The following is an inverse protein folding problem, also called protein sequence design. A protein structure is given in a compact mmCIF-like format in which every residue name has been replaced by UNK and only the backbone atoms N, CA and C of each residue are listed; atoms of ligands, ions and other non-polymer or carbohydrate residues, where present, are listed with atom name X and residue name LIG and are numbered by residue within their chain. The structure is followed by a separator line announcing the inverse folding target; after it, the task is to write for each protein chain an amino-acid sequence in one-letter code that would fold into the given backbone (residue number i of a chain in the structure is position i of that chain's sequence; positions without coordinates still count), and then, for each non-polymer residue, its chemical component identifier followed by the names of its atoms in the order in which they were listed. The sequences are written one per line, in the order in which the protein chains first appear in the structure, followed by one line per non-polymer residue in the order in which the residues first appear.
data_IF_424765784603
#
_entry.id   IF_424765784603
#
_cell.length_a   1.000
_cell.length_b   1.000
_cell.length_c   1.000
_cell.angle_alpha   90.00
_cell.angle_beta   90.00
_cell.angle_gamma   90.00
#
_symmetry.space_group_name_H-M   'P 1'
#
loop_
_entity.id
_entity.type
_entity.pdbx_description
1 polymer ?
#
# COMPACT_ATOMS: atom_id res chain seq x y z
N UNK A 1 40.33 -39.63 -13.89
CA UNK A 1 41.54 -38.85 -13.44
C UNK A 1 41.51 -37.73 -14.63
N UNK A 2 40.87 -36.47 -14.82
CA UNK A 2 41.65 -35.34 -15.73
C UNK A 2 41.07 -33.95 -15.28
N UNK A 3 41.97 -32.70 -14.88
CA UNK A 3 42.01 -32.18 -14.56
C UNK A 3 42.16 -30.85 -15.31
N UNK A 4 42.14 -29.52 -15.64
CA UNK A 4 42.58 -28.57 -16.46
C UNK A 4 40.93 -27.93 -16.86
N UNK A 5 40.58 -26.69 -16.86
CA UNK A 5 40.86 -25.71 -16.52
C UNK A 5 39.81 -24.58 -17.06
N UNK A 6 40.05 -23.33 -16.70
CA UNK A 6 39.74 -22.07 -16.82
C UNK A 6 38.04 -21.27 -16.69
N UNK A 7 38.01 -20.43 -15.20
CA UNK A 7 38.30 -19.18 -15.33
C UNK A 7 38.21 -18.60 -16.74
N UNK A 8 37.12 -17.22 -16.13
CA UNK A 8 36.17 -16.64 -17.08
C UNK A 8 35.18 -15.91 -16.60
N UNK A 9 35.47 -14.40 -16.24
CA UNK A 9 35.02 -13.35 -16.44
C UNK A 9 33.57 -13.19 -15.33
N UNK A 10 34.04 -12.48 -14.41
CA UNK A 10 33.34 -10.98 -13.42
C UNK A 10 32.85 -10.36 -14.43
N UNK A 11 31.42 -10.11 -15.17
CA UNK A 11 30.91 -9.03 -15.40
C UNK A 11 29.94 -8.36 -14.70
N UNK A 12 30.93 -7.44 -13.60
CA UNK A 12 29.84 -6.33 -12.76
C UNK A 12 28.98 -5.54 -13.72
N UNK A 13 27.67 -5.70 -14.10
CA UNK A 13 27.25 -4.66 -14.68
C UNK A 13 26.26 -3.70 -13.57
N UNK A 14 27.02 -2.61 -13.09
CA UNK A 14 26.73 -1.37 -12.39
C UNK A 14 25.12 -0.58 -13.28
N UNK A 15 24.25 -0.67 -13.15
CA UNK A 15 22.66 -0.32 -13.58
C UNK A 15 22.78 1.11 -12.48
N UNK A 16 23.80 1.90 -12.64
CA UNK A 16 23.04 2.94 -12.33
C UNK A 16 21.82 3.51 -13.10
N UNK A 17 21.05 4.24 -12.68
CA UNK A 17 20.24 5.03 -12.73
C UNK A 17 18.78 5.29 -13.56
N UNK A 18 17.86 5.07 -12.53
CA UNK A 18 16.84 6.01 -12.67
C UNK A 18 15.80 6.11 -11.29
N UNK A 19 16.48 7.20 -10.81
CA UNK A 19 15.80 7.99 -9.96
C UNK A 19 13.76 8.21 -10.76
N UNK A 20 13.24 7.95 -10.99
CA UNK A 20 12.38 8.71 -11.32
C UNK A 20 11.78 9.60 -9.90
N UNK A 21 12.30 10.68 -10.35
CA UNK A 21 11.82 11.75 -9.31
C UNK A 21 10.27 11.98 -9.36
N UNK A 22 9.32 11.81 -8.68
CA UNK A 22 8.50 11.65 -8.69
C UNK A 22 7.67 13.10 -8.54
N UNK A 23 8.37 14.34 -9.01
CA UNK A 23 7.94 15.32 -8.86
C UNK A 23 6.66 15.58 -8.84
N UNK A 24 5.92 15.54 -8.09
CA UNK A 24 4.65 16.10 -7.40
C UNK A 24 3.92 17.27 -8.11
N UNK A 25 3.60 17.33 -9.35
CA UNK A 25 2.81 18.85 -9.69
C UNK A 25 2.12 18.80 -9.24
N UNK A 26 2.30 19.26 -7.36
CA UNK A 26 0.75 19.87 -6.53
C UNK A 26 0.76 21.15 -7.52
N UNK A 27 -0.35 21.37 -8.77
CA UNK A 27 -0.38 22.50 -9.28
C UNK A 27 -0.86 23.40 -8.49
N UNK A 28 -0.04 24.81 -8.21
CA UNK A 28 -0.39 26.07 -7.48
C UNK A 28 -1.26 26.59 -8.15
N UNK A 29 -2.79 25.81 -8.28
CA UNK A 29 -3.83 26.77 -8.78
C UNK A 29 -3.92 27.54 -7.90
N UNK A 30 -3.14 29.33 -8.05
CA UNK A 30 -2.91 30.50 -7.12
C UNK A 30 -3.62 31.20 -8.60
N UNK A 31 -3.52 30.74 -9.41
CA UNK A 31 -3.77 31.78 -10.51
C UNK A 31 -6.01 32.09 -10.47
N UNK A 32 -5.99 33.10 -10.06
CA UNK A 32 -7.31 33.58 -10.14
C UNK A 32 -7.80 34.54 -8.89
N UNK A 33 -6.90 35.49 -8.32
CA UNK A 33 -7.32 36.72 -7.33
C UNK A 33 -7.94 37.44 -9.13
N UNK A 34 -9.28 38.22 -8.53
CA UNK A 34 -9.38 39.53 -9.85
C UNK A 34 -8.72 40.44 -9.74
N UNK A 35 -7.68 41.04 -10.68
CA UNK A 35 -7.31 42.20 -10.20
C UNK A 35 -8.62 43.27 -10.45
N UNK A 36 -9.48 43.88 -9.24
CA UNK A 36 -10.19 44.44 -9.00
C UNK A 36 -9.27 45.71 -9.30
N UNK A 37 -9.77 46.44 -10.44
CA UNK A 37 -9.53 47.78 -11.22
C UNK A 37 -9.18 48.88 -10.09
N UNK A 38 -8.33 49.20 -9.67
CA UNK A 38 -8.46 50.35 -8.82
C UNK A 38 -8.32 51.93 -9.76
N UNK A 39 -9.85 52.05 -9.40
CA UNK A 39 -10.24 53.44 -10.43
C UNK A 39 -9.32 54.53 -9.38
N UNK A 40 -8.64 55.16 -10.00
CA UNK A 40 -8.01 56.46 -9.39
C UNK A 40 -8.72 57.90 -9.50
N UNK A 41 -9.22 57.67 -8.03
CA UNK A 41 -10.15 58.95 -7.49
C UNK A 41 -8.77 59.91 -6.83
N UNK A 42 -7.99 60.85 -7.49
CA UNK A 42 -7.19 61.77 -6.95
C UNK A 42 -8.41 62.90 -6.42
N UNK A 43 -8.67 62.72 -5.19
CA UNK A 43 -8.48 63.75 -4.41
C UNK A 43 -7.40 64.19 -3.09
N UNK A 44 -7.15 65.61 -3.80
CA UNK A 44 -6.21 65.89 -2.80
C UNK A 44 -6.03 66.30 -1.21
N UNK A 45 -5.75 65.18 -0.73
CA UNK A 45 -5.92 65.62 0.90
C UNK A 45 -4.26 64.97 1.38
N UNK A 46 -4.15 66.31 2.58
CA UNK A 46 -2.70 66.79 3.13
C UNK A 46 -2.21 65.73 3.72
N UNK A 47 -1.03 65.30 3.21
CA UNK A 47 0.40 64.45 3.43
C UNK A 47 -0.12 64.06 5.08
N UNK A 48 -1.63 63.90 5.53
CA UNK A 48 -1.51 62.78 7.17
C UNK A 48 -0.63 61.67 7.03
N UNK A 49 0.54 62.14 7.51
CA UNK A 49 1.31 60.72 8.18
C UNK A 49 0.71 59.62 8.81
N UNK A 50 0.57 58.76 8.12
CA UNK A 50 0.04 57.65 8.83
C UNK A 50 0.86 56.83 9.20
N UNK A 51 0.63 57.04 10.52
CA UNK A 51 1.05 56.05 11.83
C UNK A 51 1.12 54.73 11.30
N UNK A 52 2.44 53.91 11.00
CA UNK A 52 2.42 53.06 11.07
C UNK A 52 1.64 51.87 12.63
N UNK A 53 1.02 51.55 12.71
CA UNK A 53 0.46 50.67 14.30
C UNK A 53 2.05 49.65 13.98
N UNK A 54 2.49 49.65 15.04
CA UNK A 54 3.31 48.39 14.91
C UNK A 54 2.60 47.19 15.61
N UNK A 55 2.78 45.97 15.75
CA UNK A 55 1.96 44.79 16.76
C UNK A 55 2.48 45.21 18.16
N UNK A 56 1.58 44.96 19.09
CA UNK A 56 2.02 44.82 20.43
C UNK A 56 2.51 43.56 20.88
N UNK A 57 3.32 43.87 21.94
CA UNK A 57 3.68 42.20 22.34
C UNK A 57 2.91 41.06 22.90
N UNK A 58 1.64 41.94 23.51
CA UNK A 58 0.52 41.17 23.66
C UNK A 58 0.02 40.25 22.99
N UNK A 59 -0.67 40.92 21.50
CA UNK A 59 -0.77 40.55 20.17
C UNK A 59 0.23 39.39 19.87
N UNK A 60 1.25 40.03 19.53
CA UNK A 60 2.49 38.42 18.95
C UNK A 60 2.34 37.48 19.94
N UNK A 61 2.10 37.68 21.32
CA UNK A 61 1.98 36.85 22.42
C UNK A 61 0.68 35.88 22.12
N UNK A 62 0.02 36.33 21.75
CA UNK A 62 -1.86 35.87 21.73
C UNK A 62 -1.34 34.91 20.75
N UNK A 63 -0.71 35.74 18.94
CA UNK A 63 -0.87 34.84 18.30
C UNK A 63 -0.12 33.87 18.40
N UNK A 64 0.94 33.68 18.07
CA UNK A 64 1.71 32.51 18.39
C UNK A 64 1.48 31.29 19.35
N UNK A 65 0.05 31.82 20.38
CA UNK A 65 -0.62 31.00 21.17
C UNK A 65 -1.40 30.44 20.33
N UNK A 66 -2.06 31.09 19.49
CA UNK A 66 -3.23 30.50 18.58
C UNK A 66 -2.36 29.44 18.00
N UNK A 67 -1.32 30.27 16.79
CA UNK A 67 -0.19 29.21 15.93
C UNK A 67 -0.23 28.27 16.41
N UNK A 68 0.66 28.09 17.71
CA UNK A 68 1.25 26.45 18.26
C UNK A 68 -0.36 26.07 18.14
N UNK A 69 -1.49 26.11 18.93
CA UNK A 69 -2.45 25.19 18.89
C UNK A 69 -2.89 24.80 17.76
N UNK A 70 -3.06 25.67 16.65
CA UNK A 70 -3.31 24.99 15.27
C UNK A 70 -2.32 24.14 14.63
N UNK A 71 -1.38 24.55 14.57
CA UNK A 71 -0.40 23.63 14.40
C UNK A 71 -0.26 22.32 15.00
N UNK A 72 -0.29 22.17 16.28
CA UNK A 72 -0.49 21.03 16.88
C UNK A 72 -1.93 19.97 16.50
N UNK A 73 -2.76 20.96 16.25
CA UNK A 73 -4.33 20.07 15.83
C UNK A 73 -3.68 19.69 13.82
N UNK A 74 -3.02 20.02 13.32
CA UNK A 74 -2.34 20.03 12.29
C UNK A 74 -1.75 18.54 12.34
N UNK A 75 -0.75 18.62 13.12
CA UNK A 75 0.47 17.40 13.29
C UNK A 75 -0.69 16.12 13.56
N UNK A 76 -1.36 16.18 14.72
CA UNK A 76 -2.16 15.34 15.33
C UNK A 76 -3.00 14.81 14.04
N UNK A 77 -3.69 15.59 13.24
CA UNK A 77 -4.32 15.18 12.27
C UNK A 77 -3.66 14.16 10.93
N UNK A 78 -2.40 15.14 10.37
CA UNK A 78 -1.54 14.31 9.63
C UNK A 78 -1.31 12.92 9.83
N UNK A 79 -0.86 12.85 11.02
CA UNK A 79 -0.43 11.57 11.91
C UNK A 79 -1.39 10.41 11.66
N UNK A 80 -2.76 10.67 12.59
CA UNK A 80 -3.71 10.02 12.51
C UNK A 80 -4.46 9.50 11.35
N UNK A 81 -4.00 10.50 10.00
CA UNK A 81 -4.16 10.28 8.40
C UNK A 81 -3.58 9.39 8.00
N UNK A 82 -1.79 9.06 8.71
CA UNK A 82 -0.81 8.24 8.14
C UNK A 82 -0.96 6.94 8.36
N UNK A 83 -1.18 7.09 9.68
CA UNK A 83 -2.02 5.52 10.38
C UNK A 83 -3.01 4.76 9.79
N UNK A 84 -4.31 5.52 9.50
CA UNK A 84 -5.45 4.95 9.18
C UNK A 84 -5.23 4.40 7.32
N UNK A 85 -3.75 5.34 6.67
CA UNK A 85 -3.90 4.91 5.24
C UNK A 85 -2.90 3.94 5.37
N UNK A 86 -1.93 3.68 6.12
CA UNK A 86 -0.94 2.35 6.44
C UNK A 86 -2.03 0.92 6.60
N UNK A 87 -2.73 1.12 7.58
CA UNK A 87 -3.99 -0.31 8.07
C UNK A 87 -4.38 -0.27 6.90
N UNK A 88 -5.43 0.32 5.94
CA UNK A 88 -6.10 0.17 4.63
C UNK A 88 -5.07 -0.39 3.77
N UNK A 89 -3.61 0.24 3.70
CA UNK A 89 -2.86 -0.31 2.13
C UNK A 89 -2.36 -2.07 2.97
N UNK A 90 -2.43 -2.15 4.36
CA UNK A 90 -1.90 -3.93 4.89
C UNK A 90 -2.80 -4.01 4.18
N UNK A 91 -4.64 -4.25 4.90
CA UNK A 91 -5.65 -5.34 5.00
C UNK A 91 -5.61 -5.23 3.41
N UNK A 92 -5.99 -4.01 2.87
CA UNK A 92 -6.09 -4.24 1.09
C UNK A 92 -4.93 -5.50 0.55
N UNK A 93 -3.81 -5.75 0.70
CA UNK A 93 -2.91 -6.16 -0.12
C UNK A 93 -2.76 -7.67 0.64
N UNK A 94 -3.55 -7.87 2.17
CA UNK A 94 -3.63 -9.03 2.82
C UNK A 94 -4.99 -10.11 2.08
N UNK A 95 -6.04 -9.12 1.96
CA UNK A 95 -6.91 -9.48 0.69
C UNK A 95 -6.74 -9.75 -0.53
N UNK A 96 -6.04 -9.45 -1.29
CA UNK A 96 -5.51 -9.62 -2.42
C UNK A 96 -4.51 -10.66 -2.46
N UNK A 97 -3.46 -10.99 -1.62
CA UNK A 97 -2.90 -12.10 -1.73
C UNK A 97 -4.12 -13.23 -1.06
N UNK A 98 -4.87 -13.18 -0.23
CA UNK A 98 -6.20 -14.32 0.07
C UNK A 98 -6.83 -14.56 -1.19
N UNK A 99 -7.57 -13.87 -2.33
CA UNK A 99 -8.02 -14.10 -3.12
C UNK A 99 -7.12 -14.51 -4.60
N UNK A 100 -6.13 -13.95 -4.61
CA UNK A 100 -5.33 -14.66 -5.68
C UNK A 100 -5.50 -15.97 -6.01
N UNK A 101 -4.66 -17.09 -4.76
CA UNK A 101 -5.42 -18.53 -5.27
C UNK A 101 -6.41 -18.71 -5.27
N UNK A 102 -7.91 -18.46 -4.33
CA UNK A 102 -9.15 -18.80 -4.52
C UNK A 102 -9.51 -18.23 -6.59
N UNK A 103 -8.95 -17.45 -6.74
CA UNK A 103 -9.14 -17.35 -8.23
C UNK A 103 -8.67 -18.15 -9.43
N UNK A 104 -7.06 -18.39 -8.90
CA UNK A 104 -6.33 -19.16 -9.74
C UNK A 104 -6.73 -20.79 -10.02
N UNK A 105 -7.69 -21.18 -8.64
CA UNK A 105 -7.70 -22.86 -8.11
C UNK A 105 -9.32 -22.60 -8.94
N UNK A 106 -9.98 -21.05 -8.72
CA UNK A 106 -11.34 -21.20 -9.50
C UNK A 106 -10.98 -21.25 -10.81
N UNK A 107 -10.14 -20.92 -11.19
CA UNK A 107 -9.39 -20.79 -12.91
C UNK A 107 -9.44 -22.23 -13.52
N UNK A 108 -8.61 -23.34 -12.56
CA UNK A 108 -8.68 -25.01 -12.86
C UNK A 108 -9.92 -25.26 -12.74
N UNK A 109 -10.68 -25.14 -11.56
CA UNK A 109 -11.73 -25.70 -11.94
C UNK A 109 -11.96 -27.02 -10.39
N UNK A 110 -13.11 -27.36 -9.91
CA UNK A 110 -13.14 -28.46 -8.99
C UNK A 110 -12.48 -29.26 -8.94
N UNK A 111 -12.78 -30.14 -10.57
CA UNK A 111 -11.97 -31.24 -10.02
C UNK A 111 -10.18 -31.14 -10.54
N UNK A 112 -9.93 -30.64 -11.06
CA UNK A 112 -8.00 -30.37 -10.87
C UNK A 112 -7.43 -30.26 -9.60
N UNK A 113 -8.07 -29.33 -8.64
CA UNK A 113 -7.65 -29.11 -7.18
C UNK A 113 -8.25 -30.06 -6.05
N UNK A 114 -9.21 -31.09 -6.51
CA UNK A 114 -9.20 -32.46 -5.93
C UNK A 114 -8.05 -33.01 -5.97
N UNK A 115 -7.60 -33.18 -7.08
CA UNK A 115 -6.28 -33.55 -7.04
C UNK A 115 -5.06 -33.06 -7.20
N UNK A 116 -4.82 -31.94 -6.58
CA UNK A 116 -3.69 -30.85 -6.72
C UNK A 116 -2.31 -31.15 -6.02
N UNK A 117 -2.76 -32.39 -5.28
CA UNK A 117 -1.34 -32.91 -4.59
C UNK A 117 -0.46 -33.78 -6.12
N UNK A 118 -1.01 -34.33 -6.46
CA UNK A 118 -0.76 -35.21 -8.19
C UNK A 118 0.22 -33.72 -9.08
N UNK A 119 -0.60 -32.50 -9.11
CA UNK A 119 -0.06 -31.72 -9.87
C UNK A 119 0.06 -30.56 -8.87
N UNK A 120 1.05 -29.79 -7.73
CA UNK A 120 1.10 -28.82 -7.18
C UNK A 120 1.85 -27.65 -7.69
N UNK A 121 1.37 -26.52 -8.04
CA UNK A 121 1.42 -25.28 -8.33
C UNK A 121 2.87 -24.92 -7.26
N UNK A 122 4.08 -24.78 -7.88
CA UNK A 122 5.03 -23.64 -6.98
C UNK A 122 4.68 -22.18 -6.21
N UNK A 123 3.85 -22.00 -7.21
CA UNK A 123 3.57 -20.48 -6.46
C UNK A 123 2.63 -21.04 -5.49
N UNK A 124 1.69 -21.57 -5.45
CA UNK A 124 0.55 -21.95 -4.07
C UNK A 124 0.70 -23.15 -3.08
N UNK A 125 1.67 -23.51 -2.57
CA UNK A 125 1.91 -24.54 -2.09
C UNK A 125 1.02 -24.17 -0.43
N UNK A 126 0.48 -26.16 -0.58
CA UNK A 126 -0.77 -26.31 0.43
C UNK A 126 0.01 -25.95 2.07
N UNK A 127 -0.79 -25.27 2.93
CA UNK A 127 -0.20 -25.28 4.25
C UNK A 127 0.47 -23.42 4.31
N UNK A 128 1.35 -23.44 5.37
CA UNK A 128 1.88 -21.98 6.03
C UNK A 128 3.16 -21.83 5.06
N UNK A 129 3.29 -20.99 3.98
CA UNK A 129 4.11 -20.23 3.29
C UNK A 129 4.42 -18.93 3.38
N UNK A 130 5.99 -18.58 3.69
CA UNK A 130 6.41 -17.42 3.28
C UNK A 130 6.00 -16.72 1.89
N UNK A 131 5.46 -15.43 1.73
CA UNK A 131 5.38 -14.66 0.43
C UNK A 131 6.91 -14.47 0.07
N UNK A 132 7.54 -14.66 -1.11
CA UNK A 132 8.45 -14.64 -1.11
C UNK A 132 8.71 -14.01 -2.88
N UNK A 133 9.83 -12.96 -2.96
CA UNK A 133 9.59 -12.44 -4.13
C UNK A 133 10.25 -12.90 -5.34
N UNK A 134 9.16 -13.74 -6.02
CA UNK A 134 9.60 -14.98 -7.11
C UNK A 134 10.44 -13.84 -8.37
N UNK A 135 11.18 -14.61 -9.00
CA UNK A 135 11.30 -14.67 -10.63
C UNK A 135 10.87 -15.06 -11.02
N UNK A 136 9.87 -14.84 -11.76
CA UNK A 136 8.48 -15.46 -12.45
C UNK A 136 7.76 -14.88 -12.66
N UNK A 137 6.38 -15.26 -13.29
CA UNK A 137 5.22 -14.38 -14.31
C UNK A 137 4.18 -13.37 -12.74
N UNK A 138 4.65 -13.86 -11.96
CA UNK A 138 3.75 -13.23 -10.84
C UNK A 138 4.67 -12.43 -10.31
N UNK A 139 4.18 -10.91 -10.69
CA UNK A 139 5.06 -10.14 -9.57
C UNK A 139 4.30 -9.22 -8.14
N UNK A 140 4.54 -9.68 -6.98
CA UNK A 140 3.85 -8.87 -6.31
C UNK A 140 4.68 -7.75 -5.55
N UNK A 141 3.94 -6.76 -5.18
CA UNK A 141 4.55 -5.54 -4.32
C UNK A 141 5.87 -6.32 -3.26
N UNK A 142 7.01 -5.32 -3.31
CA UNK A 142 7.68 -5.41 -2.13
C UNK A 142 7.31 -6.02 -0.68
N UNK A 143 6.25 -4.63 -0.41
CA UNK A 143 5.78 -5.23 0.75
C UNK A 143 4.72 -6.55 0.89
N UNK A 144 4.34 -6.96 0.52
CA UNK A 144 3.89 -8.74 0.17
C UNK A 144 4.37 -9.53 0.93
N UNK A 145 6.39 -8.89 0.78
CA UNK A 145 6.73 -10.38 1.76
C UNK A 145 7.22 -10.37 3.62
N UNK A 146 6.27 -9.38 3.86
CA UNK A 146 5.54 -9.16 4.87
C UNK A 146 4.81 -9.72 5.33
N UNK A 147 3.96 -10.65 4.60
CA UNK A 147 2.87 -11.70 4.88
C UNK A 147 3.32 -13.40 4.75
N UNK A 148 2.51 -14.03 5.39
CA UNK A 148 2.48 -15.47 5.11
C UNK A 148 1.25 -15.96 4.88
N UNK A 149 1.51 -17.20 4.35
CA UNK A 149 -0.36 -17.78 3.66
C UNK A 149 -0.27 -18.81 4.04
N UNK A 150 -1.61 -19.54 4.68
CA UNK A 150 -1.94 -20.56 4.80
C UNK A 150 -2.88 -21.01 3.58
N UNK A 151 -2.59 -22.37 2.54
CA UNK A 151 -3.90 -22.38 1.72
C UNK A 151 -4.39 -23.98 2.31
N UNK A 152 -5.46 -24.18 2.36
CA UNK A 152 -5.94 -25.41 2.67
C UNK A 152 -7.40 -25.55 2.08
N UNK A 153 -7.16 -27.11 1.70
CA UNK A 153 -7.99 -27.33 0.88
C UNK A 153 -9.11 -29.00 1.57
N UNK A 154 -10.25 -28.52 1.28
CA UNK A 154 -10.80 -29.23 2.19
C UNK A 154 -12.48 -30.15 0.84
N UNK A 155 -12.15 -31.11 0.71
CA UNK A 155 -13.02 -31.63 -0.25
C UNK A 155 -14.55 -31.54 0.70
N UNK A 156 -15.22 -31.48 -0.04
CA UNK A 156 -16.69 -31.14 0.42
C UNK A 156 -17.70 -32.04 -0.37
N UNK A 157 -18.45 -32.82 0.39
CA UNK A 157 -19.68 -34.06 -0.50
C UNK A 157 -20.76 -33.96 -0.74
N UNK A 158 -21.30 -32.57 0.35
CA UNK A 158 -22.91 -32.56 0.14
C UNK A 158 -22.95 -31.13 0.79
N UNK A 159 -24.10 -29.82 0.80
CA UNK A 159 -25.05 -30.69 -0.35
C UNK A 159 -24.91 -30.79 -1.79
N UNK A 160 -23.65 -29.78 -2.18
CA UNK A 160 -22.89 -29.83 -3.80
C UNK A 160 -21.76 -30.22 -3.44
N UNK A 161 -21.29 -31.36 -4.22
CA UNK A 161 -19.65 -31.98 -4.08
C UNK A 161 -18.66 -30.73 -4.73
N UNK A 162 -17.66 -30.50 -3.91
CA UNK A 162 -16.57 -29.31 -4.73
C UNK A 162 -15.59 -29.69 -3.64
N UNK A 163 -14.61 -28.60 -3.68
CA UNK A 163 -13.52 -28.12 -2.40
C UNK A 163 -13.61 -27.06 -2.21
N UNK A 164 -13.40 -26.98 -0.43
CA UNK A 164 -13.67 -25.49 -0.10
C UNK A 164 -12.38 -25.05 0.40
N UNK A 165 -12.01 -24.05 -0.58
CA UNK A 165 -10.39 -23.81 -0.28
C UNK A 165 -10.44 -22.62 0.26
N UNK A 166 -9.57 -22.77 1.55
CA UNK A 166 -9.32 -21.72 2.78
C UNK A 166 -7.97 -21.06 2.14
N UNK A 167 -8.15 -19.84 2.39
CA UNK A 167 -6.74 -18.93 2.38
C UNK A 167 -6.60 -18.04 3.77
N UNK A 168 -5.73 -18.24 4.46
CA UNK A 168 -5.84 -17.60 5.48
C UNK A 168 -4.26 -16.59 5.44
N UNK A 169 -4.19 -15.43 5.21
CA UNK A 169 -2.99 -14.21 5.51
C UNK A 169 -2.49 -13.58 7.19
N UNK A 170 -1.46 -13.91 7.26
CA UNK A 170 -1.84 -13.17 8.10
C UNK A 170 0.57 -12.17 7.96
N UNK A 171 0.64 -11.40 9.22
CA UNK A 171 1.89 -10.65 9.05
C UNK A 171 2.81 -11.53 9.71
N UNK A 172 4.03 -11.78 8.86
CA UNK A 172 5.01 -12.73 9.41
C UNK A 172 5.79 -12.08 10.08
N UNK A 173 6.27 -13.05 11.78
CA UNK A 173 6.91 -11.95 12.70
C UNK A 173 6.68 -10.77 13.37
N UNK A 174 8.12 -9.79 13.71
CA UNK A 174 7.67 -8.87 13.62
C UNK A 174 7.79 -7.46 12.36
N UNK A 175 7.01 -7.67 11.44
CA UNK A 175 7.07 -6.82 10.45
C UNK A 175 6.45 -5.44 11.22
N UNK A 176 6.41 -4.66 10.31
CA UNK A 176 5.57 -3.52 9.93
C UNK A 176 3.95 -3.51 9.63
N UNK A 177 3.73 -4.85 8.45
CA UNK A 177 2.60 -5.47 8.46
C UNK A 177 1.90 -5.57 9.79
N UNK A 178 2.47 -6.12 10.71
CA UNK A 178 1.75 -6.70 12.33
C UNK A 178 1.58 -5.55 12.74
N UNK A 179 2.42 -4.45 13.34
CA UNK A 179 2.05 -3.25 13.75
C UNK A 179 1.00 -2.33 13.51
N UNK A 180 0.63 -2.50 12.31
CA UNK A 180 0.04 -1.71 11.49
C UNK A 180 -1.72 -2.31 11.21
N UNK A 181 -1.27 -3.73 10.97
CA UNK A 181 -2.34 -4.13 10.33
C UNK A 181 -3.64 -4.82 12.09
N UNK A 182 -4.52 -3.68 11.92
CA UNK A 182 -5.31 -3.89 13.06
C UNK A 182 -6.14 -5.20 13.40
N UNK A 183 -6.56 -6.00 12.31
CA UNK A 183 -6.84 -7.57 11.74
C UNK A 183 -5.54 -8.65 11.93
N UNK A 184 -5.63 -8.75 13.33
CA UNK A 184 -4.14 -10.01 12.93
C UNK A 184 -3.93 -11.04 11.62
N UNK A 185 -5.00 -11.51 11.29
CA UNK A 185 -5.12 -11.85 10.23
C UNK A 185 -6.55 -11.84 8.85
N UNK A 186 -6.49 -12.34 7.77
CA UNK A 186 -7.18 -11.96 7.18
C UNK A 186 -7.53 -13.70 6.30
N UNK A 187 -8.95 -14.04 6.20
CA UNK A 187 -9.49 -15.41 6.13
C UNK A 187 -9.84 -14.86 4.97
N UNK A 188 -9.88 -16.18 3.63
CA UNK A 188 -10.75 -15.91 2.54
C UNK A 188 -11.17 -17.10 2.29
N UNK A 189 -12.68 -17.31 2.27
CA UNK A 189 -12.99 -19.20 1.34
C UNK A 189 -13.45 -18.99 0.40
N UNK A 190 -13.67 -20.02 -0.46
CA UNK A 190 -14.35 -20.14 -1.53
C UNK A 190 -14.63 -21.72 -1.80
N UNK A 191 -16.24 -21.99 -1.78
CA UNK A 191 -16.73 -23.65 -2.41
C UNK A 191 -16.47 -23.25 -3.87
N UNK A 192 -15.13 -24.62 -4.61
CA UNK A 192 -15.17 -24.53 -6.05
C UNK A 192 -16.21 -25.66 -6.49
N UNK A 193 -17.63 -25.60 -7.00
CA UNK A 193 -18.57 -26.91 -7.35
C UNK A 193 -17.53 -27.04 -8.72
N UNK A 194 -18.24 -27.99 -9.28
CA UNK A 194 -18.20 -28.64 -11.01
C UNK A 194 -19.18 -27.85 -10.95
N UNK A 195 -18.85 -27.14 -12.69
CA UNK A 195 -19.56 -26.87 -13.59
C UNK A 195 -20.65 -27.98 -14.41
N UNK A 196 -21.38 -27.70 -14.30
CA UNK A 196 -22.45 -28.34 -14.89
C UNK A 196 -22.44 -28.76 -16.15
N UNK A 197 -22.23 -29.52 -16.97
CA UNK A 197 -21.95 -30.22 -18.53
C UNK A 197 -22.74 -29.46 -19.56
#
# INVERSE_FOLDING_TARGET
MRRVGAEGQTASGAGHGRASAFVGKVGLAWRLWPAGRARGGKRGGAPGHARRGGFTLVEVLISMMILSLVLLGALVMVSRSRVGAMDAWFEFLAVQLALEPIEVFRGFGATWVKDYRAHPLPEFPLGVTAIEPRRGALHWPADATLFEREITLTPVEEPVPGVLVEVRVRPRGATRAQVWLRREEVVMSALLVEQPR
#
